data_IF_110412028075
#
_entry.id   IF_110412028075
#
_cell.length_a   1.000
_cell.length_b   1.000
_cell.length_c   1.000
_cell.angle_alpha   90.00
_cell.angle_beta   90.00
_cell.angle_gamma   90.00
#
_symmetry.space_group_name_H-M   'P 1'
#
loop_
_entity.id
_entity.type
_entity.pdbx_description
1 polymer ?
#
# COMPACT_ATOMS: atom_id res chain seq x y z
N UNK A 1 26.15 58.58 -0.13
CA UNK A 1 26.16 57.55 -1.15
C UNK A 1 26.41 56.28 -1.08
N UNK A 2 28.06 55.88 -1.07
CA UNK A 2 27.91 54.49 -0.34
C UNK A 2 27.24 53.61 -0.12
N UNK A 3 27.21 54.47 1.47
CA UNK A 3 26.12 53.34 2.48
C UNK A 3 24.52 53.50 2.17
N UNK A 4 24.28 54.12 1.56
CA UNK A 4 22.86 53.87 0.99
C UNK A 4 22.97 52.73 0.03
N UNK A 5 23.61 52.48 -0.77
CA UNK A 5 24.11 51.59 -1.77
C UNK A 5 23.87 50.36 -1.31
N UNK A 6 25.06 50.22 -0.07
CA UNK A 6 25.33 48.69 0.91
C UNK A 6 23.84 48.45 1.19
N UNK A 7 23.22 49.54 2.15
CA UNK A 7 22.34 48.68 2.55
C UNK A 7 21.00 48.35 1.63
N UNK A 8 20.60 48.79 0.68
CA UNK A 8 20.07 48.58 -0.45
C UNK A 8 20.60 46.87 -1.27
N UNK A 9 21.66 46.73 -1.36
CA UNK A 9 22.41 45.62 -1.69
C UNK A 9 21.63 44.79 -0.29
N UNK A 10 22.14 44.92 0.50
CA UNK A 10 22.03 43.71 2.05
C UNK A 10 19.86 43.31 2.13
N UNK A 11 19.40 44.43 1.72
CA UNK A 11 18.00 44.28 1.66
C UNK A 11 17.66 43.16 0.53
N UNK A 12 17.93 43.23 -1.00
CA UNK A 12 18.14 42.61 -1.86
C UNK A 12 18.01 41.31 -1.73
N UNK A 13 19.54 41.21 -1.44
CA UNK A 13 20.22 39.96 -0.88
C UNK A 13 18.98 38.92 0.19
N UNK A 14 19.14 39.68 1.07
CA UNK A 14 18.00 39.22 1.87
C UNK A 14 16.76 38.40 1.61
N UNK A 15 15.41 39.57 1.46
CA UNK A 15 14.58 38.89 0.33
C UNK A 15 14.78 38.13 -0.68
N UNK A 16 16.03 37.84 -1.45
CA UNK A 16 15.78 36.85 -2.31
C UNK A 16 16.54 35.68 -1.68
N UNK A 17 17.21 35.83 -0.55
CA UNK A 17 17.28 34.43 0.19
C UNK A 17 16.05 33.90 0.78
N UNK A 18 15.26 34.74 1.79
CA UNK A 18 13.99 34.53 1.69
C UNK A 18 13.10 33.86 1.03
N UNK A 19 12.85 34.54 -0.14
CA UNK A 19 11.64 33.87 -1.52
C UNK A 19 12.68 32.72 -1.70
N UNK A 20 13.44 32.11 -2.03
CA UNK A 20 14.75 30.43 -1.84
C UNK A 20 14.77 29.67 -0.73
N UNK A 21 14.22 30.14 0.38
CA UNK A 21 14.21 29.39 1.28
C UNK A 21 12.33 29.11 1.24
N UNK A 22 11.17 29.86 1.13
CA UNK A 22 9.84 29.59 0.58
C UNK A 22 9.76 28.30 -0.55
N UNK A 23 10.59 28.52 -1.50
CA UNK A 23 10.06 27.76 -2.85
C UNK A 23 10.81 27.01 -1.95
N UNK A 24 12.34 26.48 -2.15
CA UNK A 24 12.39 25.03 -1.36
C UNK A 24 11.87 24.50 -0.34
N UNK A 25 10.66 24.83 0.41
CA UNK A 25 9.80 24.72 1.25
C UNK A 25 8.71 23.82 0.50
N UNK A 26 8.14 24.94 -0.64
CA UNK A 26 6.92 24.53 -1.15
C UNK A 26 6.98 23.37 -2.03
N UNK A 27 8.54 23.25 -2.75
CA UNK A 27 8.51 21.73 -3.09
C UNK A 27 8.97 20.68 -2.39
N UNK A 28 9.36 21.09 -0.94
CA UNK A 28 9.32 19.45 -0.49
C UNK A 28 8.50 18.66 -0.05
N UNK A 29 6.95 19.46 -0.28
CA UNK A 29 5.68 18.27 0.06
C UNK A 29 5.34 18.01 -0.09
N UNK A 30 5.60 18.03 -1.77
CA UNK A 30 5.45 16.02 -2.66
C UNK A 30 6.03 16.81 -4.26
N UNK A 31 7.29 15.95 -4.20
CA UNK A 31 8.15 15.63 -5.61
C UNK A 31 7.30 14.95 -6.55
N UNK A 32 7.20 15.43 -7.42
CA UNK A 32 7.00 15.07 -8.83
C UNK A 32 7.18 13.59 -8.79
N UNK A 33 5.63 12.55 -9.25
CA UNK A 33 6.55 11.19 -9.51
C UNK A 33 6.11 10.01 -7.91
N UNK A 34 6.50 11.25 -7.10
CA UNK A 34 6.12 9.89 -5.61
C UNK A 34 5.05 10.59 -4.89
N UNK A 35 4.31 9.17 -4.19
CA UNK A 35 3.54 9.60 -3.28
C UNK A 35 3.92 9.50 -1.90
N UNK A 36 3.66 10.40 -0.49
CA UNK A 36 4.56 10.48 0.44
C UNK A 36 3.08 10.97 1.60
N UNK A 37 3.81 10.41 2.83
CA UNK A 37 2.71 10.61 3.81
C UNK A 37 3.76 9.79 5.28
N UNK A 38 3.48 9.46 6.46
CA UNK A 38 3.52 9.06 7.32
C UNK A 38 3.02 7.81 8.50
N UNK A 39 3.99 6.98 8.55
CA UNK A 39 3.33 6.03 9.87
C UNK A 39 4.14 6.44 10.46
N UNK A 40 3.38 6.78 12.08
CA UNK A 40 3.70 6.94 13.84
C UNK A 40 5.14 8.18 13.55
N UNK A 41 4.98 8.75 12.81
CA UNK A 41 5.99 10.24 12.58
C UNK A 41 7.05 9.88 11.64
N UNK A 42 7.15 8.89 10.96
CA UNK A 42 8.08 8.45 9.92
C UNK A 42 7.77 8.76 8.58
N UNK A 43 8.35 9.73 7.94
CA UNK A 43 8.30 10.17 6.34
C UNK A 43 8.16 8.64 5.80
N UNK A 44 7.21 7.99 4.73
CA UNK A 44 7.28 6.86 3.75
C UNK A 44 7.01 7.80 2.19
N UNK A 45 8.19 7.65 1.46
CA UNK A 45 7.70 7.92 0.33
C UNK A 45 8.33 7.09 -0.71
N UNK A 46 7.73 6.80 -1.65
CA UNK A 46 7.06 5.39 -2.95
C UNK A 46 6.89 5.61 -4.37
N UNK A 47 7.75 6.38 -5.16
CA UNK A 47 7.69 5.90 -7.23
C UNK A 47 5.98 5.99 -7.01
N UNK A 48 5.07 6.81 -7.25
CA UNK A 48 3.63 6.54 -7.76
C UNK A 48 3.48 5.47 -8.63
N UNK A 49 4.27 4.83 -9.49
CA UNK A 49 4.37 3.62 -10.22
C UNK A 49 4.24 2.74 -9.71
N UNK A 50 4.54 2.99 -8.45
CA UNK A 50 4.44 1.52 -7.56
C UNK A 50 3.30 1.69 -6.66
N UNK A 51 2.49 2.78 -6.21
CA UNK A 51 1.20 3.15 -5.41
C UNK A 51 0.07 2.99 -5.83
N UNK A 52 -0.78 2.24 -5.46
CA UNK A 52 -2.27 2.15 -5.37
C UNK A 52 -2.91 3.86 -5.92
N UNK A 53 -3.58 3.52 -7.34
CA UNK A 53 -4.17 5.12 -7.73
C UNK A 53 -4.50 6.22 -6.43
N UNK A 54 -4.59 5.78 -5.73
CA UNK A 54 -5.46 6.23 -4.22
C UNK A 54 -4.95 5.95 -2.80
N UNK A 55 -4.09 6.79 -2.60
CA UNK A 55 -3.09 6.55 -0.82
C UNK A 55 -4.45 6.60 -0.12
N UNK A 56 -4.31 5.97 0.98
CA UNK A 56 -5.11 6.27 2.01
C UNK A 56 -4.54 6.99 2.66
N UNK A 57 -5.03 8.06 3.27
CA UNK A 57 -4.42 9.10 4.22
C UNK A 57 -6.10 8.87 5.57
N UNK A 58 -5.51 9.44 6.77
CA UNK A 58 -6.06 9.70 7.82
C UNK A 58 -7.39 10.50 7.63
N UNK A 59 -9.09 10.38 8.00
CA UNK A 59 -9.87 10.80 7.72
C UNK A 59 -11.10 10.41 7.30
N UNK A 60 -11.48 11.10 5.70
CA UNK A 60 -12.77 10.05 5.36
C UNK A 60 -12.51 9.23 4.26
N UNK A 61 -13.34 7.61 4.23
CA UNK A 61 -12.29 6.53 3.18
C UNK A 61 -13.01 6.88 2.33
N UNK A 62 -11.86 6.31 1.35
CA UNK A 62 -12.29 6.32 -0.24
C UNK A 62 -13.38 6.02 -1.02
N UNK A 63 -14.34 5.43 -0.50
CA UNK A 63 -15.71 5.17 -0.70
C UNK A 63 -16.39 6.34 -0.23
N UNK A 64 -16.20 7.49 0.88
CA UNK A 64 -16.49 8.86 1.08
C UNK A 64 -16.19 9.60 -0.06
N UNK A 65 -17.36 10.42 -0.54
CA UNK A 65 -16.97 11.47 -1.77
C UNK A 65 -16.62 12.94 -0.89
N UNK A 66 -16.34 12.39 0.48
CA UNK A 66 -15.41 13.84 0.70
C UNK A 66 -14.14 13.17 1.26
N UNK A 67 -13.65 12.03 0.61
CA UNK A 67 -11.68 11.65 0.49
C UNK A 67 -10.63 12.63 0.04
N UNK A 68 -12.12 13.86 -0.98
CA UNK A 68 -11.04 14.45 -1.72
C UNK A 68 -10.43 15.76 -0.42
N UNK A 69 -11.10 15.64 0.68
CA UNK A 69 -10.88 16.65 1.87
C UNK A 69 -9.67 16.33 2.54
N UNK A 70 -9.93 15.27 2.74
CA UNK A 70 -8.50 14.56 3.44
C UNK A 70 -6.97 15.40 3.40
N UNK A 71 -6.20 15.13 4.48
CA UNK A 71 -4.71 15.99 4.19
C UNK A 71 -3.97 15.02 3.68
N UNK A 72 -3.52 15.46 2.48
CA UNK A 72 -2.47 14.12 1.79
C UNK A 72 -1.16 15.28 2.10
N UNK A 73 -0.29 14.32 1.33
CA UNK A 73 1.57 14.84 1.37
C UNK A 73 2.09 14.51 2.36
N UNK A 74 3.62 14.94 2.93
CA UNK A 74 4.45 14.12 3.50
C UNK A 74 4.15 14.33 4.78
N UNK A 75 3.34 15.68 5.55
CA UNK A 75 2.45 15.71 6.44
C UNK A 75 1.46 14.83 7.19
N UNK A 76 1.02 14.40 5.95
CA UNK A 76 -0.43 13.60 6.27
C UNK A 76 0.17 12.09 7.29
N UNK A 77 -0.80 11.55 7.48
CA UNK A 77 -0.34 10.14 8.23
C UNK A 77 -1.08 9.54 7.36
N UNK A 78 -1.12 8.30 6.81
CA UNK A 78 -1.26 6.89 6.27
C UNK A 78 -2.03 6.23 7.09
N UNK A 79 -3.40 6.46 6.69
CA UNK A 79 -4.51 5.17 6.87
C UNK A 79 -4.08 3.69 6.52
N UNK A 80 -3.86 3.75 5.52
CA UNK A 80 -3.23 2.37 4.37
C UNK A 80 -2.24 2.88 3.40
N UNK A 81 -1.27 2.09 3.24
CA UNK A 81 -0.14 2.49 1.71
C UNK A 81 -0.82 1.12 1.07
N UNK A 82 -1.15 1.16 0.38
CA UNK A 82 -1.17 -0.25 -1.11
C UNK A 82 -0.38 -0.03 -2.14
N UNK A 83 0.72 -0.78 -2.52
CA UNK A 83 1.48 -1.07 -3.51
C UNK A 83 0.99 -2.18 -4.47
N UNK A 84 1.48 -1.54 -5.38
CA UNK A 84 1.07 -2.46 -7.01
C UNK A 84 1.98 -3.17 -7.80
N UNK A 85 2.65 -4.17 -7.38
CA UNK A 85 3.94 -4.67 -8.44
C UNK A 85 3.84 -6.44 -9.11
N UNK A 86 4.33 -6.91 -9.95
CA UNK A 86 4.63 -8.01 -10.53
C UNK A 86 5.53 -8.68 -9.83
N UNK A 87 5.08 -9.70 -9.34
CA UNK A 87 5.90 -11.03 -9.25
C UNK A 87 6.97 -11.78 -10.21
N UNK A 88 8.43 -11.88 -9.97
CA UNK A 88 8.92 -12.27 -9.25
C UNK A 88 9.70 -10.98 -9.17
N UNK A 89 10.10 -10.32 -10.14
CA UNK A 89 10.82 -8.55 -10.15
C UNK A 89 10.49 -6.98 -9.47
N UNK A 90 9.44 -7.08 -9.09
CA UNK A 90 8.82 -6.05 -8.35
C UNK A 90 8.95 -5.06 -9.41
N UNK A 91 8.78 -5.36 -10.37
CA UNK A 91 8.31 -4.32 -11.53
C UNK A 91 6.95 -3.41 -11.73
N UNK A 92 6.76 -2.46 -11.80
CA UNK A 92 5.75 -1.55 -11.42
C UNK A 92 4.73 -1.87 -12.58
N UNK A 93 3.35 -2.21 -12.56
CA UNK A 93 2.59 -2.14 -12.79
C UNK A 93 1.75 -1.00 -13.99
N UNK A 94 1.34 -1.53 -15.06
CA UNK A 94 0.66 -0.13 -15.90
C UNK A 94 -0.05 0.58 -14.97
N UNK A 95 0.11 1.63 -15.28
CA UNK A 95 -1.29 3.05 -14.63
C UNK A 95 -2.46 2.42 -14.63
N UNK A 96 -2.75 2.29 -16.24
CA UNK A 96 -4.19 1.94 -16.62
C UNK A 96 -5.02 0.93 -15.96
N UNK A 97 -4.02 -0.33 -16.13
CA UNK A 97 -4.44 -1.68 -15.40
C UNK A 97 -4.70 -1.08 -14.08
N UNK A 98 -4.26 -0.71 -13.39
CA UNK A 98 -4.18 -0.25 -11.92
C UNK A 98 -5.51 0.17 -11.35
N UNK A 99 -5.76 1.04 -12.27
CA UNK A 99 -7.33 1.79 -12.21
C UNK A 99 -8.60 0.82 -12.90
N UNK A 100 -8.68 0.10 -13.50
CA UNK A 100 -9.39 -1.10 -14.26
C UNK A 100 -9.39 -2.25 -13.01
N UNK A 101 -8.40 -2.20 -12.13
CA UNK A 101 -7.94 -2.73 -11.49
C UNK A 101 -7.95 -4.43 -12.27
N UNK A 102 -7.54 -4.21 -13.09
CA UNK A 102 -7.15 -5.59 -14.21
C UNK A 102 -5.95 -6.32 -13.72
N UNK A 103 -5.76 -6.75 -12.73
CA UNK A 103 -4.89 -7.55 -12.16
C UNK A 103 -4.68 -9.18 -12.51
N UNK A 104 -3.70 -8.99 -13.47
CA UNK A 104 -2.79 -10.62 -13.51
C UNK A 104 -2.44 -11.39 -12.45
N UNK A 105 -2.31 -12.83 -13.03
CA UNK A 105 -1.73 -13.39 -12.22
C UNK A 105 -0.73 -13.83 -11.30
N UNK A 106 0.48 -12.66 -12.11
CA UNK A 106 1.31 -12.44 -11.84
C UNK A 106 1.54 -10.97 -10.22
N UNK A 107 0.71 -9.90 -10.50
CA UNK A 107 0.27 -9.19 -9.94
C UNK A 107 0.33 -9.20 -8.53
N UNK A 108 1.10 -8.36 -7.49
CA UNK A 108 0.76 -8.44 -5.60
C UNK A 108 0.57 -7.41 -5.62
N UNK A 109 -0.47 -7.52 -4.38
CA UNK A 109 -0.32 -5.86 -3.50
C UNK A 109 0.17 -6.33 -2.20
N UNK A 110 0.95 -5.23 -2.03
CA UNK A 110 1.88 -4.57 0.03
C UNK A 110 0.56 -4.18 0.20
N UNK A 111 -0.11 -4.31 1.22
CA UNK A 111 -0.53 -3.58 1.90
C UNK A 111 0.50 -3.05 3.08
N UNK A 112 0.46 -1.66 3.58
CA UNK A 112 1.14 -1.29 4.87
C UNK A 112 0.21 -0.38 5.34
N UNK A 113 -0.23 -1.04 6.99
CA UNK A 113 -0.83 -0.28 7.79
C UNK A 113 -0.44 0.08 9.17
N UNK A 114 -0.84 0.99 9.97
CA UNK A 114 -0.26 0.89 11.59
C UNK A 114 -1.45 -0.81 11.94
N UNK A 115 -0.57 -1.48 12.91
CA UNK A 115 -1.14 -1.95 14.12
C UNK A 115 -1.79 -1.24 15.16
N UNK A 116 -3.26 -1.05 14.44
CA UNK A 116 -4.30 -0.35 15.91
C UNK A 116 -4.05 -1.18 17.29
N UNK A 117 -4.83 -0.50 18.45
CA UNK A 117 -4.56 -1.43 19.62
C UNK A 117 -5.66 -2.83 19.55
N UNK A 118 -7.42 -1.55 18.84
CA UNK A 118 -7.96 -3.24 19.09
C UNK A 118 -7.50 -4.73 17.18
N UNK A 119 -6.33 -4.22 16.81
CA UNK A 119 -5.85 -5.37 15.83
C UNK A 119 -5.55 -6.31 16.58
N UNK A 120 -6.00 -7.25 15.94
CA UNK A 120 -5.45 -8.89 16.50
C UNK A 120 -3.84 -8.52 16.27
N UNK A 121 -2.82 -9.11 16.68
CA UNK A 121 -1.76 -9.79 16.10
C UNK A 121 -1.48 -9.98 15.06
N UNK A 122 -0.50 -10.00 14.45
CA UNK A 122 -0.09 -10.44 12.81
C UNK A 122 -0.15 -12.05 13.23
N UNK A 123 0.16 -12.36 14.27
CA UNK A 123 0.49 -14.59 14.48
C UNK A 123 -1.77 -14.34 14.39
N UNK A 124 -2.15 -13.67 14.84
CA UNK A 124 -3.76 -14.14 15.63
C UNK A 124 -4.56 -13.51 13.60
N UNK A 125 -3.99 -12.83 12.98
CA UNK A 125 -4.14 -12.61 11.63
C UNK A 125 -4.06 -13.63 11.13
N UNK A 126 -2.81 -13.85 10.89
CA UNK A 126 -2.59 -15.18 10.20
C UNK A 126 -3.26 -16.62 10.90
N UNK A 127 -3.16 -16.96 11.81
CA UNK A 127 -4.02 -18.16 12.66
C UNK A 127 -5.69 -18.20 11.66
N UNK A 128 -6.16 -16.75 11.69
CA UNK A 128 -7.86 -16.72 11.69
C UNK A 128 -7.58 -16.79 9.97
N UNK A 129 -6.79 -16.26 8.92
CA UNK A 129 -6.83 -16.84 7.56
C UNK A 129 -6.81 -17.92 7.00
N UNK A 130 -5.90 -19.11 8.39
CA UNK A 130 -5.52 -20.26 7.95
C UNK A 130 -7.06 -21.27 8.31
N UNK A 131 -7.50 -20.42 9.24
CA UNK A 131 -8.66 -20.88 10.00
C UNK A 131 -9.87 -20.40 9.19
N UNK A 132 -10.08 -19.79 8.16
CA UNK A 132 -11.45 -19.28 7.84
C UNK A 132 -11.83 -19.80 7.21
N UNK A 133 -13.00 -20.17 7.96
CA UNK A 133 -14.23 -21.45 7.31
C UNK A 133 -15.02 -20.95 6.17
N UNK A 134 -15.68 -19.16 5.97
CA UNK A 134 -16.39 -18.87 5.16
C UNK A 134 -15.04 -19.42 3.83
N UNK A 135 -14.15 -19.44 3.76
CA UNK A 135 -13.30 -19.63 2.09
C UNK A 135 -13.57 -21.23 1.91
N UNK A 136 -14.70 -21.90 2.80
CA UNK A 136 -15.06 -23.21 2.25
C UNK A 136 -14.48 -24.74 3.33
N UNK A 137 -14.70 -25.54 2.17
CA UNK A 137 -13.67 -27.13 3.29
C UNK A 137 -12.24 -26.80 2.69
N UNK A 138 -11.75 -27.29 3.99
CA UNK A 138 -9.90 -26.91 4.00
C UNK A 138 -9.22 -28.11 4.31
N UNK A 139 -7.83 -28.25 4.06
CA UNK A 139 -6.69 -29.33 4.26
C UNK A 139 -6.49 -29.28 6.01
N UNK A 140 -6.21 -29.99 6.60
CA UNK A 140 -4.92 -29.69 7.53
C UNK A 140 -3.82 -28.48 7.09
N UNK A 141 -3.25 -27.91 8.17
CA UNK A 141 -1.76 -27.00 7.43
C UNK A 141 -0.72 -28.12 7.82
N UNK A 142 -0.17 -27.65 6.42
CA UNK A 142 0.98 -28.19 5.83
C UNK A 142 2.50 -26.69 6.42
N UNK A 143 3.68 -27.51 5.57
CA UNK A 143 4.66 -26.66 5.76
C UNK A 143 5.41 -26.96 4.61
N UNK A 144 5.52 -26.29 3.72
CA UNK A 144 6.63 -26.21 2.65
C UNK A 144 8.18 -26.02 2.88
N UNK A 145 8.94 -26.55 2.90
CA UNK A 145 10.52 -26.57 3.57
C UNK A 145 11.37 -25.44 2.25
N UNK A 146 10.78 -25.16 1.32
CA UNK A 146 11.52 -24.76 0.23
C UNK A 146 10.87 -23.19 0.42
N UNK A 147 10.04 -23.08 0.34
CA UNK A 147 9.59 -21.57 0.75
C UNK A 147 9.81 -20.97 2.25
N UNK A 148 9.88 -22.21 3.22
CA UNK A 148 9.66 -22.03 5.03
C UNK A 148 7.84 -21.52 5.12
N UNK A 149 7.28 -21.75 4.22
CA UNK A 149 6.02 -21.06 4.63
C UNK A 149 4.96 -22.01 4.72
N UNK A 150 3.75 -21.70 5.84
CA UNK A 150 2.90 -22.99 6.82
C UNK A 150 1.85 -22.49 5.45
N UNK A 151 1.21 -23.51 4.58
CA UNK A 151 0.09 -23.35 3.76
C UNK A 151 -1.15 -24.32 4.21
N UNK A 152 -2.41 -23.47 3.83
CA UNK A 152 -3.97 -24.29 3.79
C UNK A 152 -4.12 -24.29 2.65
N UNK A 153 -5.02 -25.41 1.76
CA UNK A 153 -5.88 -25.57 0.93
C UNK A 153 -7.21 -25.78 0.97
N UNK A 154 -7.89 -24.82 0.43
CA UNK A 154 -9.45 -24.11 0.35
C UNK A 154 -9.80 -25.17 -0.71
N UNK A 155 -11.16 -25.48 -0.32
CA UNK A 155 -11.72 -26.01 -1.68
C UNK A 155 -13.21 -25.84 -1.83
N UNK A 156 -13.28 -24.86 -3.19
CA UNK A 156 -14.37 -24.39 -3.19
C UNK A 156 -15.71 -25.44 -3.69
N UNK A 157 -16.28 -25.98 -3.15
CA UNK A 157 -17.48 -26.75 -3.92
C UNK A 157 -18.53 -25.48 -4.56
N UNK A 158 -18.53 -25.34 -5.59
CA UNK A 158 -19.76 -24.80 -6.18
C UNK A 158 -20.49 -25.89 -6.50
N UNK A 159 -22.05 -25.20 -6.04
CA UNK A 159 -23.23 -25.68 -6.53
C UNK A 159 -23.60 -25.01 -7.71
N UNK A 160 -22.99 -25.55 -9.10
CA UNK A 160 -23.39 -25.30 -10.17
C UNK A 160 -24.73 -24.76 -10.27
N UNK A 161 -25.25 -23.17 -10.09
CA UNK A 161 -26.60 -23.19 -10.51
C UNK A 161 -26.36 -23.04 -11.79
N UNK A 162 -26.67 -24.21 -12.64
CA UNK A 162 -27.61 -24.13 -13.63
C UNK A 162 -26.91 -22.99 -15.00
N UNK A 163 -26.00 -23.22 -15.44
CA UNK A 163 -25.71 -23.11 -16.73
C UNK A 163 -24.37 -23.11 -17.12
N UNK A 164 -24.05 -24.38 -17.83
CA UNK A 164 -23.09 -24.87 -18.88
C UNK A 164 -23.54 -26.67 -18.50
N UNK A 165 -23.42 -26.64 -20.16
CA UNK A 165 -24.05 -28.81 -20.15
C UNK A 165 -22.60 -29.31 -19.87
N UNK A 166 -22.12 -29.53 -19.29
CA UNK A 166 -21.38 -30.89 -18.69
C UNK A 166 -21.24 -31.27 -17.53
N UNK A 167 -21.88 -32.55 -17.01
CA UNK A 167 -22.18 -32.59 -15.56
C UNK A 167 -20.69 -33.26 -14.57
N UNK A 168 -19.73 -32.10 -15.02
CA UNK A 168 -18.50 -32.22 -14.29
C UNK A 168 -18.67 -31.24 -12.90
N UNK A 169 -18.77 -31.96 -11.49
CA UNK A 169 -18.30 -31.14 -10.80
C UNK A 169 -16.63 -30.34 -10.64
N UNK A 170 -16.59 -29.03 -11.32
CA UNK A 170 -15.16 -28.78 -11.18
C UNK A 170 -14.87 -28.04 -9.40
N UNK A 171 -13.87 -28.63 -8.96
CA UNK A 171 -13.49 -27.95 -7.12
C UNK A 171 -12.49 -26.89 -7.59
N UNK A 172 -12.44 -26.15 -6.99
CA UNK A 172 -11.45 -24.78 -7.33
C UNK A 172 -10.63 -25.44 -5.67
N UNK A 173 -9.04 -25.40 -6.27
CA UNK A 173 -8.55 -25.35 -5.16
C UNK A 173 -7.79 -23.57 -5.27
N UNK A 174 -7.82 -23.12 -3.88
CA UNK A 174 -6.89 -22.23 -3.50
C UNK A 174 -5.95 -22.23 -2.56
N UNK A 175 -5.04 -22.06 -2.63
CA UNK A 175 -3.86 -22.26 -1.46
C UNK A 175 -3.29 -20.64 -1.20
N UNK A 176 -3.46 -20.93 0.18
CA UNK A 176 -3.35 -19.94 1.35
C UNK A 176 -1.97 -19.86 1.88
N UNK A 177 -1.03 -19.21 1.65
CA UNK A 177 0.26 -19.23 2.38
C UNK A 177 0.54 -18.17 3.63
N UNK A 178 1.09 -18.76 4.53
CA UNK A 178 1.32 -17.68 6.11
C UNK A 178 2.47 -18.48 6.94
N UNK A 179 3.32 -17.03 7.09
CA UNK A 179 4.99 -17.24 7.82
C UNK A 179 4.65 -16.35 8.93
N UNK A 180 5.23 -16.65 10.26
CA UNK A 180 5.81 -15.43 10.98
C UNK A 180 7.17 -14.76 10.41
N UNK A 181 6.83 -13.66 10.12
CA UNK A 181 7.72 -12.40 9.82
C UNK A 181 8.38 -12.31 11.08
N UNK A 182 9.66 -12.36 11.18
CA UNK A 182 10.70 -11.88 12.39
C UNK A 182 11.49 -10.52 11.16
N UNK A 183 11.09 -9.40 11.66
CA UNK A 183 11.56 -8.55 11.18
C UNK A 183 12.98 -8.39 12.35
N UNK A 184 14.20 -8.85 11.04
CA UNK A 184 15.60 -8.25 12.40
C UNK A 184 15.61 -7.08 11.62
N UNK A 185 15.24 -6.31 13.01
CA UNK A 185 16.10 -4.40 12.74
C UNK A 185 17.54 -4.98 13.27
N UNK A 186 18.19 -4.67 12.44
CA UNK A 186 19.89 -5.08 12.70
C UNK A 186 20.12 -3.17 13.16
#
# INVERSE_FOLDING_TARGET
MRFELIISYLIKFTVNCLMLLISINSYADNRPGFVCGQFNGTVIEVPDKYAFPFAEYEGYSYFDPRFIENKEGCDANFRELTLITHWPYMTSVDPQKKFHLEIDEKTIRIILRPIREKDYSLTQKMKNYLNASYLGKRSQIFYDDDSELQYVDYFDEYNVSEKLYSGKRTQKKRTFFGSKMKLLLS
#
